data_IF_592470366921
#
_entry.id   IF_592470366921
#
_cell.length_a   1.000
_cell.length_b   1.000
_cell.length_c   1.000
_cell.angle_alpha   90.00
_cell.angle_beta   90.00
_cell.angle_gamma   90.00
#
_symmetry.space_group_name_H-M   'P 1'
#
loop_
_entity.id
_entity.type
_entity.pdbx_description
1 polymer ?
#
# COMPACT_ATOMS: atom_id res chain seq x y z
N UNK A 1 -22.74 -15.95 -16.51
CA UNK A 1 -23.42 -15.13 -17.39
C UNK A 1 -25.04 -15.52 -17.15
N UNK A 2 -25.82 -16.30 -17.34
CA UNK A 2 -27.15 -16.81 -16.81
C UNK A 2 -27.41 -16.60 -15.49
N UNK A 3 -26.81 -17.26 -14.83
CA UNK A 3 -26.90 -17.32 -13.44
C UNK A 3 -26.81 -15.80 -12.29
N UNK A 4 -25.69 -14.72 -13.21
CA UNK A 4 -26.13 -13.23 -13.06
C UNK A 4 -27.28 -12.85 -13.43
N UNK A 5 -27.67 -12.78 -14.77
CA UNK A 5 -28.70 -12.48 -14.71
C UNK A 5 -30.10 -12.84 -14.54
N UNK A 6 -30.50 -13.88 -14.08
CA UNK A 6 -31.19 -14.73 -13.46
C UNK A 6 -31.22 -14.12 -11.92
N UNK A 7 -30.22 -14.49 -11.24
CA UNK A 7 -30.43 -13.39 -9.92
C UNK A 7 -30.28 -12.09 -9.45
N UNK A 8 -29.59 -11.50 -10.37
CA UNK A 8 -30.04 -10.02 -11.50
C UNK A 8 -31.14 -9.26 -11.29
N UNK A 9 -31.81 -9.91 -12.01
CA UNK A 9 -33.33 -9.38 -12.40
C UNK A 9 -34.57 -9.68 -11.11
N UNK A 10 -33.96 -10.81 -10.63
CA UNK A 10 -35.56 -11.80 -9.33
C UNK A 10 -35.00 -10.87 -8.30
N UNK A 11 -33.88 -10.62 -7.75
CA UNK A 11 -33.49 -9.79 -6.78
C UNK A 11 -33.60 -8.55 -6.80
N UNK A 12 -33.56 -7.74 -7.62
CA UNK A 12 -33.72 -6.52 -8.19
C UNK A 12 -35.01 -6.19 -8.10
N UNK A 13 -35.93 -6.84 -8.52
CA UNK A 13 -37.55 -6.63 -8.99
C UNK A 13 -38.29 -6.80 -6.97
N UNK A 14 -37.81 -7.86 -6.36
CA UNK A 14 -37.70 -7.96 -5.14
C UNK A 14 -37.52 -6.57 -4.52
N UNK A 15 -35.70 -6.05 -4.73
CA UNK A 15 -35.92 -4.96 -3.68
C UNK A 15 -36.41 -3.78 -4.28
N UNK A 16 -36.95 -3.15 -5.31
CA UNK A 16 -37.62 -2.66 -5.77
C UNK A 16 -39.05 -2.33 -5.19
N UNK A 17 -39.99 -3.48 -4.80
CA UNK A 17 -40.67 -3.18 -4.31
C UNK A 17 -41.27 -3.27 -2.54
N UNK A 18 -39.35 -3.71 -2.42
CA UNK A 18 -39.44 -3.48 -0.51
C UNK A 18 -39.01 -2.12 -0.42
N UNK A 19 -38.38 -1.95 -1.18
CA UNK A 19 -37.42 -0.51 -1.09
C UNK A 19 -38.24 1.04 -1.78
N UNK A 20 -38.63 2.30 -1.33
CA UNK A 20 -39.44 2.91 -1.91
C UNK A 20 -38.25 4.34 -2.36
N UNK A 21 -36.95 4.19 -1.52
CA UNK A 21 -36.33 5.37 -1.88
C UNK A 21 -34.85 4.78 -2.05
N UNK A 22 -33.92 4.72 -3.14
CA UNK A 22 -33.00 4.33 -3.69
C UNK A 22 -32.59 3.29 -4.36
N UNK A 23 -31.53 3.08 -4.93
CA UNK A 23 -30.88 1.35 -4.98
C UNK A 23 -32.05 0.76 -5.98
N UNK A 24 -32.25 0.22 -6.78
CA UNK A 24 -33.13 -0.45 -7.13
C UNK A 24 -32.71 -1.42 -8.24
N UNK A 25 -30.98 -1.48 -7.82
CA UNK A 25 -30.43 -2.71 -8.77
C UNK A 25 -29.21 -3.62 -8.02
N UNK A 26 -29.72 -4.65 -7.68
CA UNK A 26 -28.04 -5.60 -7.08
C UNK A 26 -28.07 -6.88 -7.73
N UNK A 27 -26.85 -7.34 -7.30
CA UNK A 27 -26.21 -8.06 -8.25
C UNK A 27 -25.08 -8.76 -7.44
N UNK A 28 -24.46 -10.11 -7.88
CA UNK A 28 -23.66 -10.95 -7.64
C UNK A 28 -22.38 -10.17 -7.07
N UNK A 29 -21.77 -9.14 -7.81
CA UNK A 29 -20.58 -8.38 -7.29
C UNK A 29 -21.42 -6.83 -6.17
N UNK A 30 -22.31 -6.44 -6.77
CA UNK A 30 -22.62 -5.51 -6.02
C UNK A 30 -23.27 -5.40 -4.59
N UNK A 31 -23.75 -6.81 -4.23
CA UNK A 31 -24.37 -7.02 -2.43
C UNK A 31 -23.16 -7.43 -2.20
N UNK A 32 -21.85 -8.29 -2.55
CA UNK A 32 -20.70 -8.53 -1.07
C UNK A 32 -19.86 -7.19 -1.54
N UNK A 33 -20.01 -6.64 -2.42
CA UNK A 33 -19.03 -5.51 -2.15
C UNK A 33 -19.74 -4.45 -1.90
N UNK A 34 -20.79 -4.56 -1.19
CA UNK A 34 -21.54 -3.11 -0.47
C UNK A 34 -21.21 -4.09 1.14
N UNK A 35 -21.60 -5.12 1.33
CA UNK A 35 -21.28 -5.95 2.47
C UNK A 35 -19.55 -5.44 3.32
N UNK A 36 -18.98 -5.90 2.23
CA UNK A 36 -17.16 -5.38 2.80
C UNK A 36 -17.27 -4.05 3.09
N UNK A 37 -17.79 -3.37 2.68
CA UNK A 37 -18.01 -1.67 2.82
C UNK A 37 -18.89 -1.25 4.02
N UNK A 38 -19.73 -1.78 4.17
CA UNK A 38 -20.80 -1.93 5.60
C UNK A 38 -20.13 -2.11 6.56
N UNK A 39 -19.22 -3.50 6.30
CA UNK A 39 -18.58 -4.19 7.70
C UNK A 39 -17.32 -3.48 8.15
N UNK A 40 -16.63 -2.46 6.87
CA UNK A 40 -15.51 -1.94 7.29
C UNK A 40 -16.16 -0.31 7.99
N UNK A 41 -17.72 0.33 7.89
CA UNK A 41 -18.02 1.27 8.23
C UNK A 41 -18.41 0.84 9.93
N UNK A 42 -19.31 0.08 9.83
CA UNK A 42 -18.99 -0.73 11.26
C UNK A 42 -17.61 -0.73 11.94
N UNK A 43 -16.44 -1.08 11.89
CA UNK A 43 -15.33 -1.09 12.59
C UNK A 43 -15.13 0.26 12.62
N UNK A 44 -15.48 1.58 11.76
CA UNK A 44 -15.03 2.76 12.12
C UNK A 44 -15.91 3.29 13.09
N UNK A 45 -17.15 2.92 12.94
CA UNK A 45 -17.91 3.42 14.14
C UNK A 45 -18.00 3.13 14.98
N UNK A 46 -17.66 1.77 15.42
CA UNK A 46 -17.00 1.06 16.96
C UNK A 46 -15.41 1.29 17.23
N UNK A 47 -14.48 2.20 16.54
CA UNK A 47 -13.42 2.84 16.99
C UNK A 47 -13.69 3.13 17.94
N UNK A 48 -12.48 3.45 18.97
CA UNK A 48 -12.80 4.03 19.96
C UNK A 48 -11.29 4.79 19.78
N UNK A 49 -11.03 6.40 19.75
CA UNK A 49 -9.66 6.84 19.55
C UNK A 49 -9.00 6.76 21.16
N UNK A 50 -7.98 6.38 21.13
CA UNK A 50 -7.06 6.14 22.77
C UNK A 50 -6.11 7.33 22.59
N UNK A 51 -6.19 8.10 23.38
CA UNK A 51 -4.85 8.94 23.50
C UNK A 51 -3.52 8.39 23.83
N UNK A 52 -2.55 8.99 23.63
CA UNK A 52 -1.56 8.22 23.40
C UNK A 52 -0.47 9.36 23.26
N UNK A 53 0.59 9.20 24.37
CA UNK A 53 2.09 10.06 23.88
C UNK A 53 3.12 9.77 23.27
N UNK A 54 4.22 10.20 22.90
CA UNK A 54 5.05 10.01 22.59
C UNK A 54 6.29 10.77 22.90
N UNK A 55 7.63 10.62 23.19
CA UNK A 55 8.89 11.14 23.65
C UNK A 55 9.61 11.48 22.70
N UNK A 56 9.89 12.60 22.25
CA UNK A 56 11.42 12.47 21.64
C UNK A 56 12.22 13.19 22.06
N UNK A 57 13.76 12.91 22.12
CA UNK A 57 14.79 13.48 22.82
C UNK A 57 15.91 13.98 21.80
N UNK A 58 15.84 15.29 21.88
CA UNK A 58 16.93 15.97 21.09
C UNK A 58 18.07 15.64 22.02
N UNK A 59 19.12 15.05 21.40
CA UNK A 59 20.46 14.56 21.78
C UNK A 59 21.71 15.83 20.90
N UNK A 60 22.74 16.03 21.35
CA UNK A 60 24.06 16.14 20.91
C UNK A 60 25.21 15.45 21.53
N UNK A 61 26.00 14.86 20.32
CA UNK A 61 27.31 14.39 20.48
C UNK A 61 28.06 15.27 21.20
N UNK A 62 29.45 14.80 21.61
CA UNK A 62 30.56 15.46 22.27
C UNK A 62 31.22 16.12 20.70
N UNK A 63 31.05 15.35 19.86
CA UNK A 63 31.41 16.47 18.59
C UNK A 63 30.31 17.28 17.87
N UNK A 64 29.66 17.66 18.55
CA UNK A 64 28.52 17.79 18.46
C UNK A 64 27.63 18.63 16.82
N UNK A 65 27.40 16.33 16.96
CA UNK A 65 26.22 16.23 15.80
C UNK A 65 24.86 15.83 16.89
N UNK A 66 23.75 16.44 16.19
CA UNK A 66 22.52 17.12 16.62
C UNK A 66 21.79 15.71 15.89
N UNK A 67 21.39 14.81 17.19
CA UNK A 67 20.50 13.60 16.45
C UNK A 67 19.12 13.57 17.24
N UNK A 68 17.69 13.53 17.02
CA UNK A 68 16.76 12.82 17.59
C UNK A 68 16.61 11.11 18.02
N UNK A 69 16.38 10.92 19.19
CA UNK A 69 15.88 9.65 19.43
C UNK A 69 14.43 9.84 20.12
N UNK A 70 14.04 8.36 20.16
CA UNK A 70 12.24 8.14 20.33
C UNK A 70 12.62 7.17 21.66
N UNK A 71 11.85 7.48 22.79
CA UNK A 71 11.78 6.88 23.79
C UNK A 71 10.84 5.37 24.01
N UNK A 72 11.23 4.29 23.56
CA UNK A 72 10.96 3.08 23.29
C UNK A 72 10.27 1.99 24.34
N UNK A 73 10.91 2.30 25.54
CA UNK A 73 10.74 1.47 26.52
C UNK A 73 11.61 1.67 27.99
N UNK A 74 11.20 1.03 29.23
CA UNK A 74 12.22 0.66 30.30
C UNK A 74 12.61 -1.17 30.44
N UNK A 75 13.52 -1.32 30.56
CA UNK A 75 13.91 -2.47 30.39
C UNK A 75 14.12 -3.28 31.68
N UNK A 76 13.89 -2.33 33.14
CA UNK A 76 13.87 -2.65 34.58
C UNK A 76 12.28 -3.04 34.80
N UNK A 77 11.85 -1.90 34.23
CA UNK A 77 9.90 -2.08 34.64
C UNK A 77 9.17 -3.00 33.59
N UNK A 78 10.01 -3.71 32.37
CA UNK A 78 9.56 -4.08 30.93
C UNK A 78 8.07 -3.46 30.48
N UNK A 79 8.19 -2.21 30.68
CA UNK A 79 7.48 -0.91 30.00
C UNK A 79 7.92 -0.93 28.78
N UNK A 80 7.25 -0.75 27.82
CA UNK A 80 7.24 -0.53 26.35
C UNK A 80 6.28 0.77 26.03
N UNK A 81 7.30 1.34 25.82
CA UNK A 81 6.39 2.52 25.25
C UNK A 81 6.25 3.26 23.81
N UNK A 82 6.25 2.65 22.87
CA UNK A 82 5.64 2.57 21.66
C UNK A 82 4.75 1.94 21.44
N UNK A 83 3.21 2.82 21.07
CA UNK A 83 2.16 2.20 20.52
C UNK A 83 2.29 1.08 19.20
N UNK A 84 2.06 0.16 19.17
CA UNK A 84 2.16 -0.47 17.94
C UNK A 84 0.52 -1.35 17.89
N UNK A 85 -0.45 -0.82 17.19
CA UNK A 85 -2.11 -1.06 16.93
C UNK A 85 -1.94 -2.22 16.70
N UNK A 86 -0.84 -3.19 16.21
CA UNK A 86 -0.85 -4.55 15.38
C UNK A 86 -0.82 -5.22 16.89
N UNK A 87 -0.22 -5.31 18.11
CA UNK A 87 0.03 -5.96 18.93
C UNK A 87 -0.70 -5.94 19.93
N UNK A 88 -1.98 -5.20 19.97
CA UNK A 88 -2.87 -4.98 21.05
C UNK A 88 -2.17 -4.73 22.66
N UNK A 89 -0.78 -4.18 22.52
CA UNK A 89 -0.31 -3.63 23.57
C UNK A 89 -0.76 -2.72 24.41
N UNK A 90 -0.99 -2.53 25.69
CA UNK A 90 -1.58 -1.54 26.90
C UNK A 90 -0.78 -0.31 26.33
N UNK A 91 -1.15 0.95 26.22
CA UNK A 91 -0.98 2.35 25.84
C UNK A 91 0.02 2.63 26.58
N UNK A 92 1.12 2.62 26.29
CA UNK A 92 2.21 3.00 26.81
C UNK A 92 2.18 4.31 27.68
N UNK A 93 1.98 5.22 27.67
CA UNK A 93 2.22 6.44 27.86
C UNK A 93 0.37 7.14 27.88
N UNK A 94 -0.52 6.76 28.53
CA UNK A 94 -1.96 7.07 28.34
C UNK A 94 -2.41 8.52 28.42
N UNK A 95 -1.25 9.60 29.14
CA UNK A 95 -2.01 10.96 29.56
C UNK A 95 -0.80 11.48 29.68
N UNK A 96 -1.12 12.95 29.72
CA UNK A 96 -0.08 14.36 29.82
C UNK A 96 0.54 13.94 31.00
N UNK A 97 0.38 13.92 32.37
CA UNK A 97 0.68 13.76 33.33
C UNK A 97 1.93 12.58 33.59
N UNK A 98 1.32 11.64 33.30
CA UNK A 98 2.84 10.33 32.72
C UNK A 98 4.04 10.89 31.67
N UNK A 99 3.11 11.60 30.74
CA UNK A 99 4.08 12.16 29.72
C UNK A 99 5.39 13.20 30.51
N UNK A 100 4.77 13.83 31.21
CA UNK A 100 5.37 15.06 32.09
C UNK A 100 6.32 14.60 32.88
N UNK A 101 6.42 13.69 34.29
CA UNK A 101 6.60 13.46 34.65
C UNK A 101 8.16 12.30 34.05
N UNK A 102 7.86 11.14 32.82
CA UNK A 102 8.93 11.04 32.42
C UNK A 102 9.67 11.89 31.54
N UNK A 103 9.23 13.30 31.36
CA UNK A 103 10.21 14.18 30.50
C UNK A 103 11.46 14.80 31.99
N UNK A 104 10.81 14.80 33.16
CA UNK A 104 11.27 15.71 33.71
C UNK A 104 12.53 14.33 34.08
N UNK A 105 11.99 13.41 34.21
CA UNK A 105 13.13 12.06 35.00
C UNK A 105 14.30 11.88 33.60
N UNK A 106 13.76 12.41 32.37
CA UNK A 106 14.71 11.79 31.19
C UNK A 106 15.72 13.42 30.90
N UNK A 107 15.42 14.56 31.38
CA UNK A 107 16.23 15.54 31.88
C UNK A 107 17.25 15.59 32.50
N UNK A 108 17.11 15.10 34.03
CA UNK A 108 17.99 14.41 34.41
C UNK A 108 18.86 13.83 34.24
N UNK A 109 18.43 12.68 33.51
CA UNK A 109 19.29 11.44 33.30
C UNK A 109 20.46 11.30 32.22
N UNK A 110 21.25 10.97 31.98
CA UNK A 110 22.74 10.65 31.53
C UNK A 110 22.29 9.83 29.97
N UNK A 111 22.64 9.87 29.40
CA UNK A 111 22.23 9.17 27.71
C UNK A 111 23.80 8.58 27.26
N UNK A 112 23.68 7.28 27.34
CA UNK A 112 24.39 6.47 26.59
C UNK A 112 24.14 5.23 25.45
N UNK A 113 25.01 5.73 24.18
CA UNK A 113 24.57 4.46 22.92
C UNK A 113 25.51 3.41 23.50
N UNK A 114 24.35 1.87 23.47
CA UNK A 114 24.83 0.70 24.14
C UNK A 114 25.08 0.00 23.25
N UNK A 115 24.37 0.60 21.71
CA UNK A 115 24.79 -0.42 20.20
C UNK A 115 24.26 0.32 19.02
N UNK A 116 25.23 0.33 18.03
CA UNK A 116 24.49 0.50 16.92
C UNK A 116 24.47 -0.94 15.86
N UNK A 117 23.56 -1.13 15.18
CA UNK A 117 23.27 -1.70 14.40
C UNK A 117 22.74 -1.14 12.63
N UNK A 118 24.15 -1.47 11.95
CA UNK A 118 24.11 -1.01 10.19
C UNK A 118 23.66 -2.62 9.70
N UNK A 119 22.33 -2.21 8.61
CA UNK A 119 21.72 -3.19 8.16
C UNK A 119 21.40 -2.77 6.27
N UNK A 120 21.89 -3.31 5.59
CA UNK A 120 22.12 -3.57 4.09
C UNK A 120 20.38 -3.34 3.77
N UNK A 121 19.93 -3.01 3.03
CA UNK A 121 18.41 -3.12 2.40
C UNK A 121 18.62 -3.25 1.34
N UNK A 122 18.47 -4.34 0.11
CA UNK A 122 18.03 -4.34 -1.38
C UNK A 122 16.98 -3.94 -1.24
N UNK A 123 16.70 -2.82 -2.44
CA UNK A 123 15.47 -2.70 -3.10
C UNK A 123 15.62 -3.16 -4.56
N UNK A 124 14.19 -3.98 -4.26
CA UNK A 124 14.13 -5.62 -6.10
C UNK A 124 13.08 -4.16 -6.74
N UNK A 125 13.29 -4.39 -7.55
CA UNK A 125 12.09 -3.64 -8.87
C UNK A 125 10.94 -4.48 -8.49
N UNK A 126 10.27 -3.56 -8.47
CA UNK A 126 8.22 -3.59 -8.60
C UNK A 126 7.88 -4.94 -9.62
N UNK A 127 6.59 -5.66 -9.20
CA UNK A 127 6.39 -6.72 -10.60
C UNK A 127 5.76 -5.80 -11.63
N UNK A 128 5.72 -6.46 -13.05
CA UNK A 128 4.74 -5.45 -13.85
C UNK A 128 3.64 -5.21 -13.41
N UNK A 129 2.80 -4.36 -13.67
CA UNK A 129 1.65 -3.88 -13.51
C UNK A 129 0.63 -4.83 -13.90
N UNK A 130 -0.70 -4.92 -13.01
CA UNK A 130 -1.70 -5.70 -13.30
C UNK A 130 -3.00 -4.34 -13.24
N UNK A 131 -3.68 -4.60 -13.36
CA UNK A 131 -5.03 -3.21 -13.32
C UNK A 131 -5.12 -2.74 -12.56
N UNK A 132 -5.04 -3.08 -10.95
CA UNK A 132 -4.88 -2.44 -9.52
C UNK A 132 -3.65 -1.85 -9.53
N UNK A 133 -2.77 -2.24 -9.58
CA UNK A 133 -1.38 -1.59 -9.31
C UNK A 133 -1.26 -0.25 -10.07
N UNK A 134 -1.91 -0.89 -11.29
CA UNK A 134 -1.58 0.36 -12.66
C UNK A 134 -2.38 1.60 -12.34
N UNK A 135 -3.75 1.65 -11.53
CA UNK A 135 -4.86 2.39 -11.12
C UNK A 135 -4.23 3.43 -9.64
N UNK A 136 -3.55 2.35 -8.88
CA UNK A 136 -2.93 2.92 -7.80
C UNK A 136 -1.74 3.57 -7.81
N UNK A 137 -0.76 3.31 -8.59
CA UNK A 137 0.26 4.35 -9.29
C UNK A 137 -0.09 5.30 -9.49
N UNK A 138 -0.91 5.05 -10.85
CA UNK A 138 -1.41 6.56 -11.43
C UNK A 138 -2.30 7.59 -10.61
N UNK A 139 -3.07 7.15 -9.82
CA UNK A 139 -3.54 7.52 -8.68
C UNK A 139 -2.84 8.36 -7.86
N UNK A 140 -1.66 7.46 -7.38
CA UNK A 140 -0.41 8.32 -6.49
C UNK A 140 0.68 8.84 -6.71
N UNK A 141 0.90 8.95 -7.80
CA UNK A 141 2.06 9.75 -8.84
C UNK A 141 1.62 10.81 -9.63
N UNK A 142 0.83 10.06 -10.75
CA UNK A 142 -0.39 11.20 -11.19
C UNK A 142 -1.30 12.21 -10.74
N UNK A 143 -2.00 11.63 -9.70
CA UNK A 143 -2.74 11.89 -9.27
C UNK A 143 -4.75 12.00 -10.29
N UNK A 144 -4.32 10.96 -11.06
CA UNK A 144 -5.04 10.88 -11.81
C UNK A 144 -6.03 9.49 -11.49
N UNK A 145 -7.86 9.59 -11.57
CA UNK A 145 -8.17 8.90 -11.15
C UNK A 145 -8.90 7.31 -12.01
N UNK A 146 -8.70 6.52 -11.14
CA UNK A 146 -9.32 5.00 -12.03
C UNK A 146 -9.50 4.92 -13.79
N UNK A 147 -10.88 6.14 -13.48
CA UNK A 147 -11.37 5.92 -14.68
C UNK A 147 -10.47 6.16 -15.94
N UNK A 148 -9.69 7.93 -15.79
CA UNK A 148 -9.30 8.43 -16.63
C UNK A 148 -7.99 6.90 -16.82
N UNK A 149 -7.29 6.95 -16.04
CA UNK A 149 -6.10 5.66 -15.95
C UNK A 149 -6.57 4.73 -17.01
N UNK A 150 -8.16 3.81 -16.93
CA UNK A 150 -8.38 3.40 -17.86
C UNK A 150 -8.28 3.58 -19.34
N UNK A 151 -8.80 4.35 -19.44
CA UNK A 151 -9.21 6.05 -20.60
C UNK A 151 -7.90 6.28 -21.85
N UNK A 152 -7.03 6.45 -20.61
CA UNK A 152 -5.14 6.78 -21.24
C UNK A 152 -4.90 5.23 -21.88
N UNK A 153 -5.17 4.10 -20.97
CA UNK A 153 -4.52 2.44 -21.12
C UNK A 153 -5.11 2.26 -22.61
N UNK A 154 -6.73 2.55 -22.28
CA UNK A 154 -6.69 2.02 -23.67
C UNK A 154 -6.07 2.60 -24.94
N UNK A 155 -6.27 3.85 -24.66
CA UNK A 155 -5.72 4.82 -26.47
C UNK A 155 -4.62 4.33 -26.41
N UNK A 156 -3.37 4.07 -25.16
CA UNK A 156 -1.95 3.18 -25.63
C UNK A 156 -2.09 2.00 -25.99
N UNK A 157 -3.16 1.46 -25.49
CA UNK A 157 -3.42 0.02 -26.51
C UNK A 157 -3.55 0.02 -27.71
N UNK A 158 -4.57 1.00 -28.10
CA UNK A 158 -5.15 1.01 -29.71
C UNK A 158 -4.15 1.23 -30.24
N UNK A 159 -3.35 2.18 -29.52
CA UNK A 159 -2.04 2.51 -30.39
C UNK A 159 -2.03 4.49 -30.64
N UNK A 160 -0.95 5.26 -31.12
CA UNK A 160 -0.71 6.34 -30.99
C UNK A 160 -0.48 6.96 -32.74
N UNK A 161 -0.87 7.31 -33.08
CA UNK A 161 -0.29 7.66 -34.79
C UNK A 161 0.97 8.75 -34.31
N UNK A 162 2.21 7.85 -34.90
CA UNK A 162 3.82 8.66 -35.09
C UNK A 162 4.16 8.77 -36.58
N UNK A 163 3.65 9.81 -37.04
CA UNK A 163 3.95 9.82 -38.50
C UNK A 163 3.21 8.94 -39.89
N UNK A 164 3.40 8.10 -40.54
CA UNK A 164 2.94 7.15 -40.94
C UNK A 164 3.05 5.74 -40.14
N UNK A 165 2.71 5.78 -39.38
CA UNK A 165 2.95 4.20 -38.24
C UNK A 165 1.89 4.59 -36.83
N UNK A 166 1.07 3.22 -36.40
CA UNK A 166 0.48 3.46 -35.41
C UNK A 166 1.30 2.74 -34.77
N UNK A 167 1.56 3.11 -33.57
CA UNK A 167 2.35 2.49 -32.55
C UNK A 167 1.69 1.91 -31.51
N UNK A 168 1.30 0.54 -30.95
CA UNK A 168 0.52 0.38 -29.63
C UNK A 168 2.17 0.27 -28.53
N UNK A 169 1.47 1.12 -27.86
CA UNK A 169 2.78 1.03 -26.32
C UNK A 169 2.79 0.57 -25.52
N UNK A 170 1.47 -0.15 -25.12
CA UNK A 170 1.47 -0.95 -24.13
C UNK A 170 0.75 -2.44 -24.07
N UNK A 171 0.44 -3.03 -23.55
CA UNK A 171 -0.01 -5.02 -23.78
C UNK A 171 -1.58 -4.02 -23.03
N UNK A 172 -2.56 -5.49 -23.10
CA UNK A 172 -3.80 -5.22 -22.78
C UNK A 172 -3.68 -5.00 -21.53
N UNK A 173 -4.12 -4.37 -21.02
CA UNK A 173 -4.77 -3.50 -19.48
C UNK A 173 -4.98 -3.94 -18.46
N UNK A 174 -6.07 -4.92 -18.89
CA UNK A 174 -6.93 -5.74 -18.48
C UNK A 174 -6.60 -7.49 -17.86
N UNK A 175 -5.91 -7.08 -16.80
CA UNK A 175 -5.02 -7.99 -17.02
C UNK A 175 -4.64 -7.87 -14.80
N UNK A 176 -4.70 -9.49 -14.37
CA UNK A 176 -4.92 -10.27 -13.04
C UNK A 176 -2.80 -10.83 -12.71
N UNK A 177 -2.36 -11.02 -14.02
CA UNK A 177 -1.27 -11.72 -13.98
C UNK A 177 -0.41 -10.83 -14.14
N UNK A 178 1.48 -11.02 -13.24
CA UNK A 178 2.31 -10.45 -13.68
C UNK A 178 3.24 -11.18 -14.45
N UNK A 179 3.01 -12.53 -14.88
CA UNK A 179 3.71 -13.55 -16.26
C UNK A 179 4.28 -12.40 -17.02
N UNK A 180 5.25 -12.73 -17.58
CA UNK A 180 6.03 -12.53 -18.45
C UNK A 180 6.52 -13.60 -19.60
N UNK A 181 6.53 -13.48 -20.77
CA UNK A 181 7.34 -14.65 -22.06
C UNK A 181 8.50 -15.10 -21.59
N UNK A 182 8.88 -16.05 -21.93
CA UNK A 182 11.13 -15.87 -21.22
C UNK A 182 11.54 -15.00 -22.72
N UNK A 183 10.58 -15.31 -23.43
CA UNK A 183 11.44 -14.15 -25.01
C UNK A 183 11.56 -12.56 -24.40
N UNK A 184 10.26 -12.04 -23.61
CA UNK A 184 10.21 -10.79 -23.19
C UNK A 184 11.31 -10.68 -22.15
N UNK A 185 11.42 -11.90 -21.59
CA UNK A 185 12.78 -11.85 -20.13
C UNK A 185 14.21 -11.52 -20.70
N UNK A 186 14.11 -12.37 -21.47
CA UNK A 186 15.37 -12.48 -22.37
C UNK A 186 16.05 -11.09 -23.37
N UNK A 187 14.87 -10.37 -23.69
CA UNK A 187 15.16 -9.55 -24.69
C UNK A 187 14.99 -7.88 -23.71
N UNK A 188 14.36 -8.08 -22.85
CA UNK A 188 14.25 -6.67 -21.91
C UNK A 188 16.08 -7.15 -20.88
N UNK A 189 16.31 -8.01 -20.64
CA UNK A 189 17.78 -8.22 -20.08
C UNK A 189 18.93 -7.86 -20.86
N UNK A 190 18.48 -8.13 -22.42
CA UNK A 190 19.85 -7.66 -23.25
C UNK A 190 19.31 -6.25 -23.81
N UNK A 191 18.35 -5.79 -23.49
CA UNK A 191 18.28 -4.14 -23.59
C UNK A 191 18.81 -3.55 -22.19
N UNK A 192 18.92 -4.19 -20.93
CA UNK A 192 19.34 -3.30 -19.97
C UNK A 192 21.19 -3.01 -19.50
N UNK A 193 21.65 -4.16 -20.48
CA UNK A 193 22.93 -5.25 -20.73
C UNK A 193 23.64 -3.56 -21.41
N UNK A 194 22.83 -3.93 -22.39
CA UNK A 194 23.41 -2.47 -23.71
C UNK A 194 23.52 -1.41 -23.33
N UNK A 195 22.03 -0.74 -22.78
CA UNK A 195 21.81 0.06 -22.44
C UNK A 195 22.73 0.82 -20.91
N UNK A 196 22.95 0.43 -20.00
CA UNK A 196 22.67 0.76 -18.61
C UNK A 196 24.27 -0.12 -18.30
N UNK A 197 24.58 -1.17 -18.07
CA UNK A 197 25.82 -2.27 -18.51
C UNK A 197 25.53 -3.46 -17.50
N UNK A 198 25.90 -4.41 -17.05
CA UNK A 198 25.78 -5.77 -16.29
C UNK A 198 25.48 -5.34 -15.05
N UNK A 199 25.93 -4.51 -14.44
CA UNK A 199 25.97 -4.11 -13.32
C UNK A 199 24.28 -3.87 -12.58
N UNK A 200 23.61 -3.55 -13.56
CA UNK A 200 22.20 -3.22 -13.31
C UNK A 200 21.17 -4.30 -13.46
N UNK A 201 21.86 -5.65 -14.62
CA UNK A 201 21.15 -6.70 -14.31
C UNK A 201 21.71 -7.89 -13.81
N UNK A 202 20.74 -8.13 -12.18
CA UNK A 202 20.99 -9.08 -12.22
C UNK A 202 20.63 -10.88 -12.75
N UNK A 203 20.54 -11.05 -13.72
CA UNK A 203 19.33 -11.99 -14.11
C UNK A 203 17.65 -11.72 -14.05
N UNK A 204 17.46 -12.85 -14.87
CA UNK A 204 15.62 -12.87 -15.02
C UNK A 204 15.07 -12.91 -13.75
N UNK A 205 14.26 -11.92 -13.62
CA UNK A 205 13.28 -12.20 -12.20
C UNK A 205 12.10 -12.31 -12.81
N UNK A 206 11.07 -13.82 -11.62
CA UNK A 206 10.11 -14.15 -12.02
C UNK A 206 8.89 -13.56 -10.93
N UNK A 207 7.78 -13.07 -11.58
CA UNK A 207 7.46 -12.42 -10.21
C UNK A 207 5.26 -13.46 -10.23
N UNK A 208 5.79 -13.74 -10.86
CA UNK A 208 4.58 -15.20 -11.40
C UNK A 208 4.67 -16.20 -11.18
N UNK A 209 3.90 -17.03 -11.15
CA UNK A 209 4.40 -19.10 -11.28
C UNK A 209 3.74 -19.05 -12.90
N UNK A 210 4.53 -19.87 -13.48
CA UNK A 210 4.01 -20.18 -15.29
C UNK A 210 2.39 -20.51 -14.65
N UNK A 211 1.48 -20.08 -15.47
CA UNK A 211 0.22 -20.77 -15.80
C UNK A 211 0.02 -22.42 -15.37
N UNK A 212 0.13 -23.19 -14.76
CA UNK A 212 -0.54 -24.63 -15.00
C UNK A 212 -1.15 -24.74 -16.37
#
# INVERSE_FOLDING_TARGET
RVMDRIVGFETSASLSSAIRVGGRATGRVQGPSLLIVHDRENEIKAHKALEYWSININLSSKDKIDFQVQLKGNKQKKDFYLFDIKKDTKIPIPNEDSAKELEINLNKSDFKVISISSNEFKSKPRAPFITSTLQQSASSELRISPRRTMEIAQELFRGIESGDKVLNLITYMRTDSTFLSDDILESTGKYINGKFGEEYYEGVRTYSRKPK
#
